data_IF_580422864700
#
_entry.id   IF_580422864700
#
_cell.length_a   1.000
_cell.length_b   1.000
_cell.length_c   1.000
_cell.angle_alpha   90.00
_cell.angle_beta   90.00
_cell.angle_gamma   90.00
#
_symmetry.space_group_name_H-M   'P 1'
#
loop_
_entity.id
_entity.type
_entity.pdbx_description
1 polymer ?
#
# COMPACT_ATOMS: atom_id res chain seq x y z
N UNK A 1 -19.74 -1.03 1.38
CA UNK A 1 -18.50 -2.06 0.80
C UNK A 1 -17.40 -1.00 1.95
N UNK A 2 -17.09 -1.72 2.84
CA UNK A 2 -16.22 -1.39 4.01
C UNK A 2 -14.92 -1.13 3.83
N UNK A 3 -13.90 -2.24 3.21
CA UNK A 3 -12.70 -2.57 2.91
C UNK A 3 -12.19 -2.32 1.91
N UNK A 4 -10.48 -1.22 1.60
CA UNK A 4 -9.80 -1.30 0.26
C UNK A 4 -9.32 -2.19 -0.12
N UNK A 5 -8.80 -2.32 -1.54
CA UNK A 5 -8.09 -2.85 -2.44
C UNK A 5 -7.51 -2.50 -3.35
N UNK A 6 -6.35 -1.68 -3.42
CA UNK A 6 -6.27 -0.72 -4.97
C UNK A 6 -7.36 0.11 -4.83
N UNK A 7 -7.53 0.34 -5.53
CA UNK A 7 -8.89 1.00 -6.14
C UNK A 7 -10.07 0.55 -6.07
N UNK A 8 -10.73 -0.69 -5.77
CA UNK A 8 -11.63 -1.63 -5.21
C UNK A 8 -11.94 -1.89 -4.36
N UNK A 9 -12.94 -1.64 -3.74
CA UNK A 9 -14.04 -1.89 -2.28
C UNK A 9 -14.86 -3.02 -1.84
N UNK A 10 -14.76 -3.50 -1.11
CA UNK A 10 -15.29 -5.13 -0.53
C UNK A 10 -16.12 -4.96 0.59
N UNK A 11 -17.42 -5.96 0.62
CA UNK A 11 -17.78 -6.15 1.22
C UNK A 11 -17.69 -6.31 3.07
N UNK A 12 -16.75 -6.96 2.73
CA UNK A 12 -15.85 -7.80 4.14
C UNK A 12 -14.48 -8.14 3.81
N UNK A 13 -13.70 -8.08 5.20
CA UNK A 13 -12.60 -8.34 5.31
C UNK A 13 -11.62 -8.77 4.90
N UNK A 14 -12.31 -10.29 4.86
CA UNK A 14 -12.28 -11.44 4.34
C UNK A 14 -11.93 -11.59 2.55
N UNK A 15 -12.68 -10.78 2.06
CA UNK A 15 -13.23 -10.83 0.47
C UNK A 15 -11.64 -9.80 -0.09
N UNK A 16 -11.98 -8.62 1.11
CA UNK A 16 -10.49 -7.79 0.89
C UNK A 16 -9.36 -8.29 0.29
N UNK A 17 -8.78 -9.12 1.84
CA UNK A 17 -7.49 -10.28 1.86
C UNK A 17 -7.58 -11.50 0.77
N UNK A 18 -8.49 -11.53 0.24
CA UNK A 18 -8.54 -12.81 -0.81
C UNK A 18 -8.58 -12.10 -2.25
N UNK A 19 -8.92 -10.90 -1.91
CA UNK A 19 -8.04 -9.95 -3.82
C UNK A 19 -7.00 -10.09 -3.37
N UNK A 20 -6.45 -9.23 -2.45
CA UNK A 20 -4.73 -9.06 -2.07
C UNK A 20 -4.07 -10.52 -2.29
N UNK A 21 -4.83 -11.69 -1.83
CA UNK A 21 -3.85 -13.15 -1.88
C UNK A 21 -4.13 -13.39 -3.35
N UNK A 22 -4.80 -12.88 -4.18
CA UNK A 22 -5.01 -13.61 -5.19
C UNK A 22 -4.03 -13.08 -6.00
N UNK A 23 -3.39 -11.86 -6.18
CA UNK A 23 -3.04 -11.12 -6.60
C UNK A 23 -1.53 -11.59 -7.09
N UNK A 24 -1.03 -12.49 -5.60
CA UNK A 24 -0.08 -13.17 -5.12
C UNK A 24 0.16 -14.92 -5.87
N UNK A 25 -1.03 -15.01 -5.96
CA UNK A 25 -1.00 -16.72 -5.97
C UNK A 25 -0.51 -17.43 -7.50
N UNK A 26 0.28 -17.91 -7.75
CA UNK A 26 1.12 -18.20 -8.93
C UNK A 26 2.25 -18.01 -9.40
N UNK A 27 2.35 -16.72 -8.21
CA UNK A 27 4.20 -16.05 -8.68
C UNK A 27 5.43 -16.80 -7.88
N UNK A 28 6.16 -16.32 -9.23
CA UNK A 28 7.39 -17.01 -8.99
C UNK A 28 8.26 -16.43 -7.82
N UNK A 29 8.87 -16.98 -6.66
CA UNK A 29 9.93 -16.33 -6.12
C UNK A 29 10.88 -16.73 -6.05
N UNK A 30 12.24 -16.08 -5.61
CA UNK A 30 14.22 -17.04 -5.37
C UNK A 30 14.12 -16.49 -4.26
N UNK A 31 14.26 -17.24 -3.05
CA UNK A 31 14.66 -16.96 -1.84
C UNK A 31 15.82 -18.54 -1.98
N UNK A 32 17.48 -17.23 -1.08
CA UNK A 32 18.24 -18.44 -0.64
C UNK A 32 18.95 -19.48 -1.80
N UNK A 33 18.71 -19.30 -3.53
CA UNK A 33 18.90 -19.76 -4.38
C UNK A 33 17.95 -21.06 -4.91
N UNK A 34 17.24 -20.80 -4.14
CA UNK A 34 15.81 -21.80 -4.73
C UNK A 34 14.55 -21.23 -4.87
N UNK A 35 14.01 -21.32 -6.24
CA UNK A 35 12.73 -20.97 -6.63
C UNK A 35 11.41 -21.50 -6.13
N UNK A 36 10.27 -20.67 -6.28
CA UNK A 36 8.90 -21.23 -5.22
C UNK A 36 8.02 -21.10 -5.95
N UNK A 37 7.17 -21.32 -6.45
CA UNK A 37 5.94 -20.95 -6.43
C UNK A 37 4.72 -20.84 -5.25
N UNK A 38 4.39 -19.08 -5.43
CA UNK A 38 3.34 -19.02 -4.53
C UNK A 38 2.16 -19.70 -4.63
N UNK A 39 1.28 -20.17 -3.20
CA UNK A 39 -0.09 -20.61 -3.54
C UNK A 39 -0.68 -19.91 -1.77
N UNK A 40 -2.10 -19.98 -2.20
CA UNK A 40 -2.38 -19.54 -0.90
C UNK A 40 -3.31 -20.58 -0.16
N UNK A 41 -2.18 -20.92 0.94
CA UNK A 41 -3.11 -21.97 1.64
C UNK A 41 -4.23 -21.30 3.04
N UNK A 42 -4.71 -20.28 3.26
CA UNK A 42 -5.64 -19.88 3.87
C UNK A 42 -5.81 -18.42 4.17
N UNK A 43 -7.16 -17.47 3.84
CA UNK A 43 -7.55 -16.25 4.45
C UNK A 43 -8.55 -16.09 5.47
N UNK A 44 -8.22 -15.16 6.64
CA UNK A 44 -9.09 -14.51 7.64
C UNK A 44 -9.01 -13.17 7.27
N UNK A 45 -10.20 -12.72 8.22
CA UNK A 45 -10.29 -11.23 7.92
C UNK A 45 -9.29 -10.37 8.53
N UNK A 46 -7.80 -11.42 8.90
CA UNK A 46 -6.62 -10.18 9.69
C UNK A 46 -5.67 -11.05 9.02
N UNK A 47 -5.38 -11.86 8.50
CA UNK A 47 -4.24 -12.80 7.74
C UNK A 47 -4.63 -13.30 6.58
N UNK A 48 -3.30 -13.76 5.49
CA UNK A 48 -3.55 -14.30 4.66
C UNK A 48 -2.00 -15.36 5.21
N UNK A 49 -2.11 -16.73 4.81
CA UNK A 49 -1.17 -17.20 4.84
C UNK A 49 -1.44 -18.22 3.53
N UNK A 50 0.31 -18.12 2.84
CA UNK A 50 0.99 -18.55 1.40
C UNK A 50 1.66 -19.63 1.87
N UNK A 51 1.56 -20.52 0.94
CA UNK A 51 2.64 -21.57 1.00
C UNK A 51 3.14 -21.54 -0.27
N UNK A 52 4.93 -21.70 -0.56
CA UNK A 52 5.73 -21.63 -0.77
C UNK A 52 6.01 -22.96 -1.35
N UNK A 53 5.70 -23.40 -2.53
CA UNK A 53 6.34 -24.95 -2.98
C UNK A 53 7.89 -24.36 -3.99
N UNK A 54 8.72 -25.40 -3.37
CA UNK A 54 10.51 -25.15 -3.89
C UNK A 54 9.41 -25.91 -5.55
N UNK A 55 10.11 -25.30 -6.63
CA UNK A 55 9.62 -25.77 -7.71
C UNK A 55 10.53 -26.79 -8.65
N UNK A 56 11.93 -27.17 -7.65
CA UNK A 56 13.20 -28.55 -7.99
C UNK A 56 11.98 -29.67 -6.67
N UNK A 57 10.66 -29.58 -6.19
CA UNK A 57 10.44 -30.42 -5.17
C UNK A 57 11.19 -30.34 -4.45
N UNK A 58 10.27 -30.64 -3.19
CA UNK A 58 10.62 -30.62 -1.51
C UNK A 58 9.28 -30.35 -0.59
N UNK A 59 10.00 -29.84 0.74
CA UNK A 59 9.14 -29.29 1.20
C UNK A 59 8.59 -28.07 1.25
N UNK A 60 7.29 -28.04 1.06
CA UNK A 60 6.81 -26.53 1.56
C UNK A 60 6.75 -25.75 2.47
N UNK A 61 7.43 -24.30 2.59
CA UNK A 61 7.27 -23.10 3.13
C UNK A 61 5.74 -23.05 3.19
N UNK A 62 5.39 -22.39 4.62
CA UNK A 62 4.14 -21.76 5.06
C UNK A 62 4.86 -20.49 5.50
N UNK A 63 3.88 -19.22 5.13
CA UNK A 63 4.17 -18.08 6.02
C UNK A 63 2.92 -16.98 6.05
N UNK A 64 2.42 -16.76 7.24
CA UNK A 64 1.32 -16.01 7.21
C UNK A 64 1.66 -14.71 7.69
N UNK A 65 1.49 -13.88 6.94
CA UNK A 65 1.03 -12.42 6.90
C UNK A 65 -0.24 -11.63 7.64
N UNK A 66 0.53 -11.30 8.65
CA UNK A 66 -0.99 -10.10 9.75
C UNK A 66 -1.23 -9.47 8.65
N UNK A 67 -2.54 -8.96 8.50
CA UNK A 67 -2.90 -7.35 7.90
C UNK A 67 -4.21 -7.20 8.05
N UNK A 68 -4.50 -6.05 8.32
CA UNK A 68 -5.50 -5.75 8.45
C UNK A 68 -6.07 -4.40 7.09
N UNK A 69 -7.09 -4.74 6.63
CA UNK A 69 -7.83 -4.24 5.15
C UNK A 69 -8.03 -3.10 5.52
N UNK A 70 -7.38 -1.86 4.83
CA UNK A 70 -7.58 -0.39 4.93
C UNK A 70 -9.59 -0.44 5.14
N UNK A 71 -10.15 0.90 5.61
CA UNK A 71 -11.41 1.21 5.32
C UNK A 71 -11.91 2.03 4.01
N UNK A 72 -12.93 1.34 3.12
CA UNK A 72 -12.87 1.60 1.58
C UNK A 72 -13.19 3.50 1.61
N UNK A 73 -12.61 4.01 0.92
CA UNK A 73 -12.28 5.83 0.42
C UNK A 73 -11.34 6.02 1.52
N UNK A 74 -10.54 5.75 2.04
CA UNK A 74 -9.56 6.15 2.83
C UNK A 74 -8.92 7.98 2.68
N UNK A 75 -8.83 8.43 1.15
CA UNK A 75 -9.11 9.12 0.95
C UNK A 75 -10.34 9.80 0.32
N UNK A 76 -11.12 11.12 0.27
CA UNK A 76 -12.29 11.04 -0.57
C UNK A 76 -11.79 12.69 -1.01
N UNK A 77 -12.38 12.98 -1.59
CA UNK A 77 -12.54 14.47 -2.31
C UNK A 77 -11.63 15.32 -1.34
N UNK A 78 -12.38 15.77 -0.20
CA UNK A 78 -12.65 16.65 0.77
C UNK A 78 -10.59 16.25 0.85
N UNK A 79 -10.51 15.34 1.50
CA UNK A 79 -8.86 14.92 2.05
C UNK A 79 -8.27 15.51 0.24
N UNK A 80 -8.27 15.00 -0.57
CA UNK A 80 -7.13 15.40 -1.79
C UNK A 80 -7.22 17.22 -1.70
N UNK A 81 -8.81 18.11 -1.41
CA UNK A 81 -8.36 19.08 -1.53
C UNK A 81 -8.00 19.99 -0.39
N UNK A 82 -7.89 19.32 1.12
CA UNK A 82 -7.17 19.68 1.78
C UNK A 82 -5.64 19.76 1.83
N UNK A 83 -5.33 18.33 1.16
CA UNK A 83 -3.73 18.49 1.05
C UNK A 83 -3.24 18.94 -0.20
N UNK A 84 -4.41 19.48 -1.33
CA UNK A 84 -3.87 20.64 -2.26
C UNK A 84 -3.63 22.08 -1.90
N UNK A 85 -4.48 22.26 -0.83
CA UNK A 85 -4.47 23.59 -0.31
C UNK A 85 -3.38 23.52 0.39
N UNK A 86 -2.93 22.76 1.03
CA UNK A 86 -1.65 22.84 2.33
C UNK A 86 -0.66 22.50 1.45
N UNK A 87 -0.09 21.83 0.42
CA UNK A 87 0.63 22.34 -0.84
C UNK A 87 1.40 23.45 -1.39
N UNK A 88 -0.26 24.42 -1.51
CA UNK A 88 -0.45 25.74 -2.41
C UNK A 88 0.21 26.59 -1.11
N UNK A 89 -0.17 26.58 0.08
CA UNK A 89 0.61 27.50 1.23
C UNK A 89 1.87 27.62 1.61
N UNK A 90 1.97 25.98 1.48
CA UNK A 90 3.72 26.18 1.39
C UNK A 90 4.53 26.78 0.46
N UNK A 91 4.01 26.77 -1.02
CA UNK A 91 4.76 27.61 -1.96
C UNK A 91 4.45 28.92 -1.48
N UNK A 92 3.25 29.00 -1.46
CA UNK A 92 3.13 30.87 -1.28
C UNK A 92 3.86 31.26 -0.35
N UNK A 93 4.01 30.10 1.03
CA UNK A 93 4.76 31.12 1.97
C UNK A 93 6.55 31.16 1.90
N UNK A 94 6.75 30.15 0.86
CA UNK A 94 8.30 29.98 0.50
C UNK A 94 8.49 30.75 -0.04
N UNK A 95 7.75 31.04 -1.75
CA UNK A 95 7.95 32.15 -2.33
C UNK A 95 8.03 33.99 -1.61
N UNK A 96 6.86 33.96 -0.55
CA UNK A 96 7.06 35.25 0.07
C UNK A 96 8.08 35.60 0.76
N UNK A 97 8.91 34.61 1.58
CA UNK A 97 10.16 34.68 1.98
C UNK A 97 11.45 34.88 1.64
N UNK A 98 11.37 34.23 -0.05
CA UNK A 98 12.88 34.38 -0.81
C UNK A 98 12.42 35.91 -1.29
N UNK A 99 11.03 36.43 -1.95
CA UNK A 99 10.90 37.84 -1.65
C UNK A 99 11.23 38.94 -0.86
N UNK A 100 11.12 38.50 0.30
CA UNK A 100 10.93 39.73 1.42
C UNK A 100 13.01 38.97 1.97
N UNK A 101 13.66 38.40 1.10
CA UNK A 101 15.12 37.68 1.84
C UNK A 101 15.70 39.01 0.38
N UNK A 102 15.33 39.06 -0.55
CA UNK A 102 15.79 39.49 -1.92
C UNK A 102 15.50 41.16 -1.66
N UNK A 103 14.10 41.19 -1.16
CA UNK A 103 14.04 42.80 -0.81
C UNK A 103 15.01 43.82 0.69
N UNK A 104 15.13 42.50 1.50
CA UNK A 104 15.78 42.92 2.50
C UNK A 104 17.48 43.13 1.73
N UNK A 105 18.04 42.49 1.21
CA UNK A 105 19.54 43.00 0.25
C UNK A 105 19.32 43.54 -0.44
N UNK A 106 18.48 44.34 -0.92
CA UNK A 106 18.67 45.74 -1.63
C UNK A 106 18.30 46.83 -1.04
N UNK A 107 18.19 46.91 -0.09
CA UNK A 107 18.40 48.37 0.94
C UNK A 107 19.54 48.58 1.49
N UNK A 108 20.63 47.36 1.75
CA UNK A 108 21.96 47.81 2.07
C UNK A 108 22.77 48.72 0.93
#
# INVERSE_FOLDING_TARGET
>A
MAYQVGASCYGDAAAALSATASAQAGAVVVHGGAAYVVDVAGVTSSSITYRLNPVAGGQAIQSTVQMVPEPCGLLDWADGLSLGWGIAVAWIATAAVMHLRVASRTII
#
